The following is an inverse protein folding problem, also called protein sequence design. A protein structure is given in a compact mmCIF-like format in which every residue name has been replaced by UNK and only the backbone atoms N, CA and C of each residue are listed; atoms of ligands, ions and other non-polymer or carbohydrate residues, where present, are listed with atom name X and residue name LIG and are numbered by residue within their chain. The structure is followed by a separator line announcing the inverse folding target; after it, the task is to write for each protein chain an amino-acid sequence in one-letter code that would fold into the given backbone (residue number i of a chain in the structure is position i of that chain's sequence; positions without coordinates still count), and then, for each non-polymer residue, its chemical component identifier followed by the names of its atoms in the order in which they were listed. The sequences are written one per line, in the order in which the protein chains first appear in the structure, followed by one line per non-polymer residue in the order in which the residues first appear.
data_IF_370931822695
#
_entry.id   IF_370931822695
#
_cell.length_a   1.000
_cell.length_b   1.000
_cell.length_c   1.000
_cell.angle_alpha   90.00
_cell.angle_beta   90.00
_cell.angle_gamma   90.00
#
_symmetry.space_group_name_H-M   'P 1'
#
loop_
_entity.id
_entity.type
_entity.pdbx_description
1 polymer ?
#
# COMPACT_ATOMS: atom_id res chain seq x y z
N UNK A 1 22.73 -15.98 0.15
CA UNK A 1 21.60 -16.31 -0.32
C UNK A 1 21.29 -16.19 -2.14
N UNK A 2 20.44 -16.84 -2.65
CA UNK A 2 20.51 -16.40 -3.91
C UNK A 2 19.34 -15.33 -4.29
N UNK A 3 19.37 -14.45 -4.16
CA UNK A 3 17.98 -13.34 -4.42
C UNK A 3 17.37 -13.79 -5.49
N UNK A 4 18.03 -14.05 -6.90
CA UNK A 4 17.56 -14.15 -7.34
C UNK A 4 16.52 -14.91 -8.15
N UNK A 5 16.81 -15.80 -7.39
CA UNK A 5 15.33 -17.07 -7.43
C UNK A 5 14.09 -16.60 -6.68
N UNK A 6 14.00 -15.18 -6.15
CA UNK A 6 12.87 -15.10 -5.25
C UNK A 6 12.63 -14.14 -6.43
N UNK A 7 11.03 -13.99 -6.01
CA UNK A 7 10.02 -13.01 -6.69
C UNK A 7 9.08 -12.64 -6.19
N UNK A 8 8.74 -10.98 -6.20
CA UNK A 8 7.68 -10.95 -5.23
C UNK A 8 6.57 -10.31 -6.13
N UNK A 9 5.46 -10.63 -5.27
CA UNK A 9 4.26 -10.42 -6.20
C UNK A 9 3.76 -9.60 -5.48
N UNK A 10 2.50 -8.90 -5.82
CA UNK A 10 1.89 -8.20 -5.36
C UNK A 10 0.47 -8.20 -5.81
N UNK A 11 -0.58 -8.00 -4.86
CA UNK A 11 -1.81 -8.84 -5.37
C UNK A 11 -2.57 -7.23 -4.63
N UNK A 12 -3.10 -6.33 -5.50
CA UNK A 12 -3.45 -5.41 -5.64
C UNK A 12 -5.09 -5.38 -5.86
N UNK A 13 -5.95 -5.64 -4.61
CA UNK A 13 -7.26 -5.24 -4.79
C UNK A 13 -7.79 -3.96 -4.52
N UNK A 14 -9.43 -3.95 -4.70
CA UNK A 14 -10.08 -2.95 -4.44
C UNK A 14 -10.06 -2.48 -2.99
N UNK A 15 -10.35 -3.47 -1.74
CA UNK A 15 -10.11 -3.34 -0.46
C UNK A 15 -8.81 -3.57 0.04
N UNK A 16 -8.66 -4.47 0.04
CA UNK A 16 -7.30 -5.34 0.78
C UNK A 16 -6.24 -5.52 -0.16
N UNK A 17 -4.89 -5.25 0.01
CA UNK A 17 -4.01 -5.93 -0.81
C UNK A 17 -3.03 -6.90 0.33
N UNK A 18 -2.09 -7.12 -0.77
CA UNK A 18 -0.72 -8.13 -0.20
C UNK A 18 0.52 -8.41 -1.15
N UNK A 19 1.43 -8.69 -0.47
CA UNK A 19 2.78 -9.10 -0.93
C UNK A 19 2.82 -11.02 -0.63
N UNK A 20 3.53 -11.14 -1.79
CA UNK A 20 3.78 -12.68 -1.79
C UNK A 20 4.82 -12.69 -2.40
N UNK A 21 6.04 -13.90 -2.03
CA UNK A 21 7.33 -13.82 -2.77
C UNK A 21 7.18 -15.76 -2.90
N UNK A 22 7.15 -15.77 -4.41
CA UNK A 22 7.71 -16.97 -5.18
C UNK A 22 9.22 -17.20 -5.03
N UNK A 23 9.28 -18.32 -4.06
CA UNK A 23 10.60 -19.11 -4.36
C UNK A 23 10.63 -19.89 -5.54
N UNK A 24 11.47 -19.63 -7.25
CA UNK A 24 11.79 -20.64 -7.81
C UNK A 24 11.83 -21.65 -7.83
N UNK A 25 13.50 -22.02 -6.49
CA UNK A 25 14.27 -22.98 -6.00
C UNK A 25 13.15 -24.02 -5.75
N UNK A 26 12.37 -23.97 -4.66
CA UNK A 26 11.53 -24.60 -4.55
C UNK A 26 10.19 -24.72 -4.78
N UNK A 27 9.76 -24.29 -5.56
CA UNK A 27 8.51 -24.21 -6.20
C UNK A 27 7.10 -23.66 -5.50
N UNK A 28 7.59 -22.93 -4.48
CA UNK A 28 6.69 -22.64 -3.12
C UNK A 28 5.88 -20.80 -3.32
N UNK A 29 5.18 -20.54 -2.78
CA UNK A 29 4.86 -19.13 -2.80
C UNK A 29 4.29 -19.35 -1.50
N UNK A 30 4.73 -18.15 -0.66
CA UNK A 30 4.36 -17.80 0.58
C UNK A 30 3.62 -16.45 0.57
N UNK A 31 2.66 -16.22 1.54
CA UNK A 31 2.57 -14.89 2.03
C UNK A 31 3.49 -13.98 2.81
N UNK A 32 3.34 -12.58 2.51
CA UNK A 32 4.24 -11.78 3.23
C UNK A 32 3.29 -11.29 4.40
N UNK A 33 3.81 -11.69 5.58
CA UNK A 33 2.77 -10.86 6.61
C UNK A 33 3.24 -9.28 6.73
N UNK A 34 2.29 -8.64 7.31
CA UNK A 34 2.25 -7.09 7.19
C UNK A 34 3.50 -6.54 8.27
N UNK A 35 3.55 -7.11 9.17
CA UNK A 35 4.59 -6.44 10.31
C UNK A 35 5.20 -8.43 10.38
N UNK A 36 6.47 -7.89 11.03
CA UNK A 36 7.15 -9.15 11.16
C UNK A 36 6.80 -9.71 12.53
N UNK A 37 6.48 -11.10 12.55
CA UNK A 37 6.33 -11.86 13.65
C UNK A 37 4.64 -11.94 13.76
N UNK A 38 3.39 -11.39 13.00
CA UNK A 38 2.14 -11.43 12.88
C UNK A 38 1.73 -11.83 11.83
N UNK A 39 0.60 -12.67 11.95
CA UNK A 39 -0.06 -13.63 10.87
C UNK A 39 -0.66 -12.78 10.01
N UNK A 40 -1.08 -11.22 10.13
CA UNK A 40 -2.18 -10.80 9.13
C UNK A 40 -1.21 -10.74 7.92
N UNK A 41 -1.40 -10.61 7.07
CA UNK A 41 -0.91 -10.70 5.30
C UNK A 41 -1.75 -9.90 4.79
N UNK A 42 -2.88 -9.80 4.91
CA UNK A 42 -3.44 -8.71 4.18
C UNK A 42 -3.12 -7.33 4.49
N UNK A 43 -3.35 -5.98 4.14
CA UNK A 43 -3.35 -4.63 4.51
C UNK A 43 -4.53 -3.96 3.65
N UNK A 44 -5.08 -2.76 4.23
CA UNK A 44 -6.12 -2.19 3.59
C UNK A 44 -5.25 -1.63 2.25
N UNK A 45 -5.95 -1.34 0.76
CA UNK A 45 -5.76 -1.06 0.17
C UNK A 45 -5.63 0.72 -0.02
N UNK A 46 -5.41 1.52 0.80
CA UNK A 46 -5.78 2.67 1.07
C UNK A 46 -4.26 3.55 1.90
N UNK A 47 -4.04 4.71 1.67
CA UNK A 47 -3.22 5.50 2.20
C UNK A 47 -3.74 6.52 3.10
N UNK A 48 -3.39 7.25 4.46
CA UNK A 48 -3.78 8.10 4.99
C UNK A 48 -2.33 8.77 5.81
N UNK A 49 -2.84 10.03 5.90
CA UNK A 49 -1.65 11.13 6.68
C UNK A 49 -2.50 12.34 7.96
N UNK A 50 -2.22 12.58 8.17
CA UNK A 50 -2.85 13.89 9.19
C UNK A 50 -2.78 14.91 8.24
N UNK A 51 -3.64 15.70 8.57
CA UNK A 51 -3.66 17.11 7.48
C UNK A 51 -2.25 18.48 7.98
N UNK A 52 -1.61 18.72 6.97
CA UNK A 52 -0.43 19.58 6.67
C UNK A 52 0.92 18.73 7.00
N UNK A 53 0.80 17.18 7.31
CA UNK A 53 1.79 16.31 6.87
C UNK A 53 2.04 15.86 5.80
N UNK A 54 2.94 15.50 5.55
CA UNK A 54 3.46 15.65 4.13
C UNK A 54 3.72 13.83 3.45
N UNK A 55 3.89 13.07 4.82
CA UNK A 55 3.82 11.78 4.87
C UNK A 55 3.11 11.20 4.82
N UNK A 56 2.86 9.92 4.29
CA UNK A 56 1.48 8.73 3.87
C UNK A 56 1.93 7.59 4.78
N UNK A 57 0.65 7.11 5.17
CA UNK A 57 1.18 5.85 6.02
C UNK A 57 -0.12 4.84 4.93
N UNK A 58 0.82 3.53 5.39
CA UNK A 58 0.12 2.77 5.37
C UNK A 58 -0.18 1.06 6.21
N UNK A 59 -1.69 0.40 5.93
CA UNK A 59 -1.57 -0.62 7.16
C UNK A 59 -2.30 -0.47 8.42
N UNK A 60 -1.35 -0.80 9.61
CA UNK A 60 -2.31 -0.29 10.98
C UNK A 60 -1.42 1.37 11.08
N UNK A 61 -0.89 2.03 10.68
CA UNK A 61 -0.31 3.28 10.71
C UNK A 61 -1.29 3.85 9.80
N UNK A 62 -2.17 3.70 9.05
CA UNK A 62 -2.39 4.39 8.18
C UNK A 62 -4.35 4.40 8.90
N UNK A 63 -4.59 3.32 9.66
CA UNK A 63 -5.47 3.54 10.15
C UNK A 63 -5.53 4.29 11.54
N UNK A 64 -4.44 4.50 12.26
CA UNK A 64 -3.90 5.36 13.41
C UNK A 64 -4.11 6.82 12.79
N UNK A 65 -3.35 7.12 11.58
CA UNK A 65 -3.51 8.63 11.00
C UNK A 65 -5.19 8.79 10.97
N UNK A 66 -5.79 7.91 9.85
CA UNK A 66 -7.17 8.26 9.81
C UNK A 66 -7.82 8.96 10.95
N UNK A 67 -7.80 7.87 12.04
CA UNK A 67 -8.70 8.10 12.98
C UNK A 67 -8.07 9.46 14.17
N UNK A 68 -6.93 10.37 13.80
CA UNK A 68 -6.19 11.23 14.33
C UNK A 68 -7.92 12.57 13.79
N UNK A 69 -7.97 13.48 14.93
CA UNK A 69 -8.92 14.58 14.91
C UNK A 69 -8.44 15.45 13.56
N UNK A 70 -7.78 15.57 12.44
CA UNK A 70 -7.46 16.01 11.38
C UNK A 70 -6.94 14.91 10.27
N UNK A 71 -7.20 13.81 10.54
CA UNK A 71 -6.99 12.38 9.18
C UNK A 71 -7.54 12.94 8.12
N UNK A 72 -7.26 12.31 7.26
CA UNK A 72 -7.07 12.00 5.99
C UNK A 72 -6.82 10.27 5.52
N UNK A 73 -8.02 9.91 4.79
CA UNK A 73 -8.24 8.35 4.57
C UNK A 73 -8.18 8.63 3.39
N UNK A 74 -7.92 7.77 2.44
CA UNK A 74 -8.00 7.62 0.75
C UNK A 74 -7.96 6.29 0.58
N UNK A 75 -9.34 5.60 0.22
CA UNK A 75 -9.57 4.34 0.00
C UNK A 75 -9.87 3.41 -0.82
N UNK A 76 -9.95 4.87 -1.78
CA UNK A 76 -10.52 4.41 -3.42
C UNK A 76 -9.19 4.30 -4.66
N UNK A 77 -8.03 3.51 -4.00
CA UNK A 77 -6.73 3.34 -4.40
C UNK A 77 -7.57 3.15 -5.90
N UNK A 78 -7.85 1.91 -6.44
CA UNK A 78 -7.89 1.01 -6.91
C UNK A 78 -8.61 1.82 -8.42
N UNK A 79 -9.89 1.92 -8.06
CA UNK A 79 -10.51 3.41 -8.82
C UNK A 79 -9.50 4.18 -9.81
N UNK A 80 -8.61 5.18 -8.46
CA UNK A 80 -7.87 5.87 -9.07
C UNK A 80 -6.93 5.54 -10.35
N UNK A 81 -6.42 4.46 -9.47
CA UNK A 81 -4.78 3.96 -10.64
C UNK A 81 -5.53 3.56 -11.57
N UNK A 82 -7.10 2.87 -12.29
CA UNK A 82 -7.05 2.52 -13.37
C UNK A 82 -7.84 3.41 -13.85
N UNK A 83 -7.84 4.57 -13.53
CA UNK A 83 -8.37 5.47 -14.29
C UNK A 83 -7.83 6.65 -14.65
N UNK A 84 -8.08 7.85 -15.31
CA UNK A 84 -6.68 8.63 -15.71
C UNK A 84 -6.97 10.16 -15.51
N UNK A 85 -8.25 10.43 -13.94
CA UNK A 85 -8.14 11.08 -13.57
C UNK A 85 -7.50 12.16 -12.50
N UNK A 86 -7.03 13.22 -12.69
CA UNK A 86 -6.70 13.51 -11.24
C UNK A 86 -6.83 14.15 -10.19
N UNK A 87 -6.03 13.26 -8.81
CA UNK A 87 -6.86 12.75 -7.61
C UNK A 87 -5.93 14.76 -6.79
N UNK A 88 -7.31 15.25 -6.17
CA UNK A 88 -6.94 16.63 -5.47
C UNK A 88 -6.61 16.41 -4.34
N UNK A 89 -5.61 16.64 -3.80
CA UNK A 89 -5.65 16.55 -2.19
C UNK A 89 -4.91 17.53 -1.26
N UNK A 90 -6.07 18.33 -0.27
CA UNK A 90 -5.04 19.48 0.02
C UNK A 90 -4.61 20.84 -0.88
N UNK A 91 -5.26 20.81 -2.10
CA UNK A 91 -4.89 22.06 -3.06
C UNK A 91 -3.71 21.48 -3.90
N UNK A 92 -3.35 20.09 -3.42
CA UNK A 92 -2.19 19.54 -4.46
C UNK A 92 -2.62 18.74 -5.40
N UNK A 93 -2.19 18.18 -6.79
CA UNK A 93 -3.00 17.33 -7.59
C UNK A 93 -2.14 16.09 -7.61
N UNK A 94 -2.51 14.99 -7.13
CA UNK A 94 -2.05 13.66 -7.67
C UNK A 94 -2.45 13.06 -8.90
N UNK A 95 -1.55 12.49 -9.83
CA UNK A 95 -1.63 11.35 -10.94
C UNK A 95 -2.46 10.19 -10.64
N UNK A 96 -2.91 9.65 -11.37
CA UNK A 96 -2.79 8.30 -10.91
C UNK A 96 -1.12 7.18 -10.60
N UNK A 97 -0.57 7.54 -11.23
CA UNK A 97 0.33 7.26 -11.02
C UNK A 97 0.79 7.82 -9.59
N UNK A 98 1.19 8.89 -9.75
CA UNK A 98 1.79 9.36 -8.02
C UNK A 98 1.21 8.49 -6.90
N UNK A 99 -0.09 8.33 -7.17
CA UNK A 99 -1.04 7.58 -6.01
C UNK A 99 -0.66 6.45 -5.73
N UNK A 100 -0.31 5.15 -6.68
CA UNK A 100 0.14 3.95 -6.49
C UNK A 100 1.43 4.54 -6.44
N UNK A 101 2.54 4.49 -6.63
CA UNK A 101 3.72 4.78 -6.00
C UNK A 101 3.91 5.25 -4.63
N UNK A 102 2.93 6.40 -4.40
CA UNK A 102 2.95 6.39 -2.84
C UNK A 102 2.18 5.10 -2.01
N UNK A 103 1.45 4.97 -2.82
CA UNK A 103 1.08 3.49 -1.80
C UNK A 103 2.24 2.30 -1.81
N UNK A 104 2.88 2.19 -3.15
CA UNK A 104 3.62 0.92 -3.00
C UNK A 104 5.09 1.28 -2.39
N UNK A 105 5.28 2.50 -2.32
CA UNK A 105 6.28 3.08 -1.89
C UNK A 105 6.24 2.81 0.27
N UNK A 106 5.49 3.20 0.62
CA UNK A 106 5.13 3.39 1.60
C UNK A 106 4.86 1.98 2.27
N UNK A 107 4.24 0.64 1.52
CA UNK A 107 4.09 0.09 1.85
C UNK A 107 5.00 -1.37 1.61
N UNK A 108 6.13 -0.87 1.46
CA UNK A 108 7.27 -1.70 0.94
C UNK A 108 8.36 -1.21 2.28
N UNK A 109 8.17 -0.31 2.83
CA UNK A 109 9.30 -0.11 4.31
C UNK A 109 9.18 -0.97 4.94
#
# INVERSE_FOLDING_TARGET
MEQKNLILGFDFGEKYSQFCCYDRGTHTAVSIPVKEGEEAVEFPTAIAKKRNEETWKTGPDAEKSAHAENGIWLDNLYEICMGSRICQIENRDYTPGEVLGTFLREALK
#
